data_IF_614434221799
#
_entry.id   IF_614434221799
#
_cell.length_a   1.000
_cell.length_b   1.000
_cell.length_c   1.000
_cell.angle_alpha   90.00
_cell.angle_beta   90.00
_cell.angle_gamma   90.00
#
_symmetry.space_group_name_H-M   'P 1'
#
loop_
_entity.id
_entity.type
_entity.pdbx_description
1 polymer ?
#
# COMPACT_ATOMS: atom_id res chain seq x y z
N UNK A 1 -37.05 5.65 -47.25
CA UNK A 1 -36.86 7.24 -46.37
C UNK A 1 -38.12 7.59 -45.72
N UNK A 2 -37.91 7.36 -44.76
CA UNK A 2 -39.54 7.70 -43.89
C UNK A 2 -38.76 8.82 -43.11
N UNK A 3 -39.63 10.25 -43.00
CA UNK A 3 -39.20 10.79 -42.34
C UNK A 3 -39.80 10.75 -41.01
N UNK A 4 -39.71 10.46 -39.53
CA UNK A 4 -40.43 11.01 -38.39
C UNK A 4 -40.55 12.32 -37.78
N UNK A 5 -41.99 12.71 -37.65
CA UNK A 5 -42.52 13.26 -36.73
C UNK A 5 -42.04 13.91 -35.30
N UNK A 6 -41.97 14.96 -35.34
CA UNK A 6 -42.00 15.79 -34.09
C UNK A 6 -43.20 16.04 -32.97
N UNK A 7 -43.42 15.89 -31.73
CA UNK A 7 -44.28 17.16 -31.21
C UNK A 7 -45.26 16.13 -30.08
N UNK A 8 -44.48 16.14 -28.85
CA UNK A 8 -45.13 16.28 -27.44
C UNK A 8 -46.39 15.57 -26.66
N UNK A 9 -46.11 15.10 -25.46
CA UNK A 9 -46.82 15.47 -23.93
C UNK A 9 -48.21 15.63 -24.08
N UNK A 10 -48.76 14.65 -22.89
CA UNK A 10 -49.08 14.78 -21.75
C UNK A 10 -49.39 13.33 -20.99
N UNK A 11 -49.59 13.54 -20.28
CA UNK A 11 -49.91 12.62 -18.61
C UNK A 11 -51.43 12.12 -18.93
N UNK A 12 -51.66 10.97 -18.65
CA UNK A 12 -52.41 10.74 -18.02
C UNK A 12 -52.46 9.11 -17.50
N UNK A 13 -53.05 9.24 -16.06
CA UNK A 13 -52.77 7.79 -15.21
C UNK A 13 -54.38 7.22 -15.30
N UNK A 14 -54.54 5.70 -14.98
CA UNK A 14 -55.92 5.27 -15.00
C UNK A 14 -55.98 4.46 -15.94
N UNK A 15 -56.12 3.28 -16.10
CA UNK A 15 -57.19 2.04 -16.09
C UNK A 15 -56.86 0.80 -15.81
N UNK A 16 -56.97 0.14 -14.77
CA UNK A 16 -56.77 -1.42 -14.50
C UNK A 16 -56.98 -2.85 -15.25
N UNK A 17 -57.03 -4.05 -15.31
CA UNK A 17 -56.76 -4.72 -13.85
C UNK A 17 -55.93 -5.69 -13.63
N UNK A 18 -55.63 -6.54 -12.66
CA UNK A 18 -55.40 -7.31 -11.28
C UNK A 18 -55.88 -8.71 -11.92
N UNK A 19 -54.73 -9.13 -11.24
CA UNK A 19 -54.81 -11.07 -11.03
C UNK A 19 -53.68 -11.46 -11.57
N UNK A 20 -52.69 -12.08 -10.84
CA UNK A 20 -52.34 -12.36 -9.22
C UNK A 20 -50.87 -12.64 -8.39
N UNK A 21 -51.04 -12.14 -6.98
CA UNK A 21 -49.94 -13.11 -6.28
C UNK A 21 -48.39 -13.09 -7.18
N UNK A 22 -47.64 -12.17 -6.18
CA UNK A 22 -45.97 -12.24 -5.81
C UNK A 22 -46.15 -12.25 -4.38
N UNK A 23 -45.35 -13.28 -3.55
CA UNK A 23 -45.19 -13.36 -2.16
C UNK A 23 -44.50 -12.27 -2.18
N UNK A 24 -44.80 -11.11 -1.19
CA UNK A 24 -44.15 -9.77 -0.51
C UNK A 24 -43.36 -10.11 0.43
N UNK A 25 -42.76 -10.89 0.64
CA UNK A 25 -41.76 -11.65 1.87
C UNK A 25 -40.17 -11.77 1.32
N UNK A 26 -39.71 -11.09 1.08
CA UNK A 26 -38.51 -10.71 1.16
C UNK A 26 -37.97 -8.73 0.83
N UNK A 27 -37.46 -8.08 1.83
CA UNK A 27 -37.65 -6.84 2.51
C UNK A 27 -36.04 -6.34 1.76
N UNK A 28 -35.19 -5.91 1.31
CA UNK A 28 -34.41 -5.45 0.84
C UNK A 28 -33.30 -4.71 1.57
N UNK A 29 -33.87 -5.17 2.90
CA UNK A 29 -33.08 -4.15 4.62
C UNK A 29 -31.67 -4.74 4.23
N UNK A 30 -31.27 -6.21 4.11
CA UNK A 30 -30.10 -6.69 4.41
C UNK A 30 -28.89 -6.30 3.79
N UNK A 31 -28.58 -5.51 2.65
CA UNK A 31 -28.28 -4.86 2.25
C UNK A 31 -27.41 -3.59 2.82
N UNK A 32 -28.65 -2.80 3.47
CA UNK A 32 -28.02 -1.36 3.88
C UNK A 32 -27.09 -1.74 4.96
N UNK A 33 -27.47 -2.53 6.07
CA UNK A 33 -26.72 -2.33 7.24
C UNK A 33 -25.75 -3.04 7.19
N UNK A 34 -25.17 -3.77 5.87
CA UNK A 34 -23.75 -3.98 5.92
C UNK A 34 -22.99 -3.08 5.58
N UNK A 35 -23.22 -1.88 4.69
CA UNK A 35 -22.73 -0.95 4.51
C UNK A 35 -22.31 0.20 5.93
N UNK A 36 -22.64 0.02 7.12
CA UNK A 36 -22.68 0.77 8.05
C UNK A 36 -22.45 -0.32 9.23
N UNK A 37 -22.17 -0.92 9.19
CA UNK A 37 -21.50 -1.99 10.20
C UNK A 37 -19.63 -1.54 10.66
N UNK A 38 -19.69 -0.91 11.64
CA UNK A 38 -18.78 -0.23 12.13
C UNK A 38 -18.74 1.59 12.22
N UNK A 39 -20.22 2.06 11.37
CA UNK A 39 -20.72 3.70 11.81
C UNK A 39 -21.56 3.22 13.11
N UNK A 40 -20.69 2.83 14.32
CA UNK A 40 -21.63 3.58 15.48
C UNK A 40 -21.95 4.98 15.75
N UNK A 41 -23.52 4.93 15.36
CA UNK A 41 -24.52 6.66 15.66
C UNK A 41 -23.90 6.63 16.79
N UNK A 42 -22.93 7.27 17.57
CA UNK A 42 -22.60 7.47 19.11
C UNK A 42 -24.30 7.83 19.89
N UNK A 43 -24.37 6.61 20.68
CA UNK A 43 -25.07 7.01 21.27
C UNK A 43 -26.13 8.20 21.59
N UNK A 44 -27.20 7.05 22.11
CA UNK A 44 -28.67 8.26 21.95
C UNK A 44 -28.29 9.90 22.64
N UNK A 45 -27.40 10.21 23.06
CA UNK A 45 -26.85 11.08 24.15
C UNK A 45 -26.05 12.05 23.22
N UNK A 46 -25.77 11.81 21.56
CA UNK A 46 -25.44 12.41 20.59
C UNK A 46 -26.34 14.09 20.39
N UNK A 47 -27.46 14.14 20.69
CA UNK A 47 -28.28 14.89 20.18
C UNK A 47 -28.51 15.96 21.31
N UNK A 48 -28.11 15.50 22.71
CA UNK A 48 -28.59 16.38 23.76
C UNK A 48 -27.34 17.23 24.22
N UNK A 49 -26.44 17.19 23.14
CA UNK A 49 -25.36 18.22 23.72
C UNK A 49 -25.54 19.22 23.72
N UNK A 50 -25.67 20.41 24.55
CA UNK A 50 -25.33 21.55 24.50
C UNK A 50 -24.01 22.46 24.98
N UNK A 51 -23.27 23.24 24.38
CA UNK A 51 -23.50 23.46 22.89
C UNK A 51 -23.26 22.09 22.29
N UNK A 52 -23.18 21.86 20.74
CA UNK A 52 -23.39 20.99 19.83
C UNK A 52 -21.71 21.23 19.82
N UNK A 53 -21.05 19.82 19.66
CA UNK A 53 -19.59 19.62 19.36
C UNK A 53 -19.44 19.68 17.94
N UNK A 54 -18.87 20.51 17.37
CA UNK A 54 -18.61 20.50 15.82
C UNK A 54 -17.13 20.26 15.09
N UNK A 55 -17.05 18.80 16.62
CA UNK A 55 -15.89 18.09 16.35
C UNK A 55 -15.97 16.33 16.11
N UNK A 56 -15.78 15.79 15.21
CA UNK A 56 -16.45 14.53 14.93
C UNK A 56 -15.77 13.51 15.94
N UNK A 57 -14.89 13.77 16.69
CA UNK A 57 -13.55 13.41 16.83
C UNK A 57 -12.83 13.76 18.17
N UNK A 58 -13.36 14.06 19.46
CA UNK A 58 -12.90 14.32 20.63
C UNK A 58 -11.94 14.18 20.49
N UNK A 59 -10.40 15.30 20.00
CA UNK A 59 -8.96 14.48 20.15
C UNK A 59 -8.38 14.19 18.77
N UNK A 60 -9.20 14.25 17.61
CA UNK A 60 -8.88 14.21 16.51
C UNK A 60 -8.05 12.71 16.25
N UNK A 61 -7.48 11.98 14.62
CA UNK A 61 -7.65 10.71 14.40
C UNK A 61 -6.06 10.57 14.95
N UNK A 62 -5.53 9.63 15.63
CA UNK A 62 -4.42 8.79 15.33
C UNK A 62 -4.28 7.94 14.51
N UNK A 63 -2.62 7.78 14.31
CA UNK A 63 -2.60 6.73 13.35
C UNK A 63 -2.89 5.25 13.85
N UNK A 64 -2.70 5.15 14.69
CA UNK A 64 -2.79 3.85 15.32
C UNK A 64 -4.67 3.50 15.58
N UNK A 65 -5.01 4.56 15.61
CA UNK A 65 -6.89 4.70 15.41
C UNK A 65 -7.12 4.64 14.57
N UNK A 66 -6.86 4.96 13.09
CA UNK A 66 -6.91 5.02 11.82
C UNK A 66 -6.59 4.49 10.49
N UNK A 67 -5.61 3.67 11.42
CA UNK A 67 -4.49 2.52 10.14
C UNK A 67 -4.80 1.42 10.77
N UNK A 68 -5.58 -0.04 10.11
CA UNK A 68 -5.47 -1.67 10.77
C UNK A 68 -3.93 -1.72 10.01
N UNK A 69 -3.37 -2.66 11.25
CA UNK A 69 -2.34 -3.11 10.32
C UNK A 69 -2.23 -4.83 10.61
N UNK A 70 -3.63 -5.31 10.67
CA UNK A 70 -3.87 -6.69 11.14
C UNK A 70 -3.06 -7.46 9.44
N UNK A 71 -2.91 -6.56 8.67
CA UNK A 71 -2.54 -7.67 7.33
C UNK A 71 -1.05 -7.27 7.21
N UNK A 72 -0.41 -6.78 7.81
CA UNK A 72 1.22 -6.23 7.77
C UNK A 72 2.50 -7.64 8.85
N UNK A 73 2.76 -7.93 7.60
CA UNK A 73 3.71 -8.50 8.30
C UNK A 73 5.40 -7.99 8.47
N UNK A 74 5.83 -8.32 9.51
CA UNK A 74 7.43 -7.59 9.89
C UNK A 74 8.37 -8.33 10.23
N UNK A 75 9.60 -8.03 8.96
CA UNK A 75 10.60 -9.64 8.63
C UNK A 75 11.75 -8.72 9.16
N UNK A 76 11.98 -9.27 10.39
CA UNK A 76 13.45 -9.26 10.86
C UNK A 76 14.83 -9.72 11.04
N UNK A 77 15.83 -9.78 10.22
CA UNK A 77 17.09 -10.07 10.42
C UNK A 77 17.29 -10.52 11.76
N UNK A 78 17.66 -11.09 12.50
CA UNK A 78 18.32 -11.27 14.02
C UNK A 78 19.71 -10.92 14.11
N UNK A 79 20.36 -11.68 12.80
CA UNK A 79 21.77 -11.62 12.99
C UNK A 79 21.95 -9.95 12.88
N UNK A 80 21.45 -9.12 12.32
CA UNK A 80 21.55 -7.39 12.32
C UNK A 80 21.02 -6.75 13.48
N UNK A 81 21.85 -6.43 14.35
CA UNK A 81 21.36 -5.34 15.06
C UNK A 81 20.29 -4.01 14.69
N UNK A 82 20.93 -3.59 13.20
CA UNK A 82 19.82 -2.42 13.01
C UNK A 82 18.60 -3.00 12.60
N UNK A 83 18.31 -4.36 11.92
CA UNK A 83 17.31 -4.84 11.97
C UNK A 83 16.48 -4.91 13.21
N UNK A 84 16.75 -5.63 14.28
CA UNK A 84 16.25 -5.67 15.05
C UNK A 84 15.51 -4.62 15.82
N UNK A 85 16.87 -3.65 15.76
CA UNK A 85 16.62 -2.29 16.32
C UNK A 85 15.21 -1.38 15.96
N UNK A 86 15.14 -1.32 14.78
CA UNK A 86 14.37 -0.44 13.67
C UNK A 86 12.90 -1.79 13.37
N UNK A 87 12.76 -2.75 13.45
CA UNK A 87 12.03 -3.86 13.28
C UNK A 87 11.24 -4.25 14.69
N UNK A 88 11.98 -3.90 15.46
CA UNK A 88 10.95 -4.24 16.77
C UNK A 88 10.15 -2.61 17.51
N UNK A 89 10.96 -1.56 17.08
CA UNK A 89 10.82 0.05 17.42
C UNK A 89 9.32 -0.34 16.32
N UNK A 90 9.20 -0.58 14.88
CA UNK A 90 8.18 -0.53 14.04
C UNK A 90 6.69 -1.18 14.46
N UNK A 91 6.93 -2.60 15.00
CA UNK A 91 6.42 -3.49 15.62
C UNK A 91 5.60 -2.69 16.77
N UNK A 92 6.41 -2.08 17.56
CA UNK A 92 5.81 -1.24 19.40
C UNK A 92 4.63 -0.29 18.60
N UNK A 93 5.42 0.95 17.54
CA UNK A 93 4.74 1.74 16.91
C UNK A 93 3.55 1.80 16.36
N UNK A 94 2.94 0.81 16.14
CA UNK A 94 2.10 0.01 14.98
C UNK A 94 0.76 -1.18 15.71
N UNK A 95 1.61 -1.05 16.52
CA UNK A 95 0.83 -2.36 18.01
C UNK A 95 0.57 -3.87 16.94
N UNK A 96 1.76 -4.29 16.45
CA UNK A 96 1.95 -5.03 15.26
C UNK A 96 1.92 -6.35 15.80
N UNK A 97 0.72 -7.11 15.75
CA UNK A 97 0.43 -8.69 16.40
C UNK A 97 2.01 -9.58 16.47
N UNK A 98 2.47 -10.03 17.33
CA UNK A 98 3.54 -10.49 17.97
C UNK A 98 3.59 -11.83 16.20
N UNK A 99 2.32 -12.44 16.06
CA UNK A 99 1.98 -13.58 15.37
C UNK A 99 2.65 -13.37 13.76
N UNK A 100 2.87 -11.99 13.88
CA UNK A 100 2.82 -11.22 12.30
C UNK A 100 4.38 -10.79 11.44
N UNK A 101 4.99 -10.84 12.99
CA UNK A 101 6.28 -11.25 13.11
C UNK A 101 7.36 -12.01 12.85
N UNK A 102 8.21 -12.47 11.64
CA UNK A 102 8.75 -13.56 11.24
C UNK A 102 10.27 -12.54 11.61
N UNK A 103 11.05 -13.73 12.52
CA UNK A 103 12.82 -13.36 12.94
C UNK A 103 13.23 -14.31 12.20
N UNK A 104 14.18 -14.23 11.29
CA UNK A 104 15.55 -14.75 10.77
C UNK A 104 16.32 -15.19 11.68
N UNK A 105 16.20 -16.20 12.37
CA UNK A 105 16.82 -16.68 13.16
C UNK A 105 18.13 -17.19 13.40
N UNK A 106 18.49 -17.75 12.00
CA UNK A 106 19.57 -18.93 12.05
C UNK A 106 20.88 -18.12 12.42
N UNK A 107 21.83 -18.65 12.87
CA UNK A 107 23.10 -17.52 12.83
C UNK A 107 24.00 -17.64 11.96
N UNK A 108 23.78 -18.37 10.99
CA UNK A 108 24.23 -18.12 9.71
C UNK A 108 23.94 -17.43 8.65
N UNK A 109 22.09 -16.35 9.24
CA UNK A 109 21.83 -15.76 8.10
C UNK A 109 22.51 -14.42 7.68
N UNK A 110 22.85 -13.83 6.75
CA UNK A 110 23.72 -13.23 5.94
C UNK A 110 23.68 -11.78 6.29
N UNK A 111 24.10 -10.92 6.60
CA UNK A 111 23.68 -9.06 6.90
C UNK A 111 24.50 -8.40 5.99
N UNK A 112 25.13 -9.05 5.14
CA UNK A 112 25.58 -8.35 3.78
C UNK A 112 24.48 -7.56 2.62
N UNK A 113 24.87 -6.21 2.25
CA UNK A 113 23.70 -5.79 1.24
C UNK A 113 23.74 -6.83 -0.02
N UNK A 114 24.16 -7.75 -0.46
CA UNK A 114 24.09 -8.34 -1.69
C UNK A 114 25.01 -9.93 -1.27
N UNK A 115 23.31 -10.71 -1.22
CA UNK A 115 23.88 -11.83 -1.21
C UNK A 115 23.85 -12.96 -2.38
N UNK A 116 24.41 -14.38 -2.13
CA UNK A 116 24.13 -15.15 -3.51
C UNK A 116 22.77 -15.96 -3.53
N UNK A 117 22.39 -16.00 -4.47
CA UNK A 117 20.91 -17.17 -4.65
C UNK A 117 20.70 -18.27 -3.66
N UNK A 118 21.95 -18.98 -3.42
CA UNK A 118 21.68 -20.09 -2.18
C UNK A 118 21.71 -19.75 -0.77
N UNK A 119 22.51 -18.44 -0.64
CA UNK A 119 22.23 -17.55 0.49
C UNK A 119 20.34 -17.38 0.82
N UNK A 120 19.83 -16.39 -0.14
CA UNK A 120 18.77 -15.89 -0.70
C UNK A 120 17.39 -16.67 0.18
N UNK A 121 17.66 -18.51 -0.44
CA UNK A 121 16.83 -19.42 -0.36
C UNK A 121 16.83 -19.92 0.61
N UNK A 122 17.65 -20.36 1.31
CA UNK A 122 18.08 -21.13 2.57
C UNK A 122 17.57 -20.26 3.61
N UNK A 123 18.19 -18.86 3.43
CA UNK A 123 18.19 -18.30 4.94
C UNK A 123 16.80 -17.12 5.15
N UNK A 124 16.06 -17.29 3.91
CA UNK A 124 15.12 -16.35 3.95
C UNK A 124 13.73 -16.88 3.24
N UNK A 125 14.01 -17.32 2.21
CA UNK A 125 12.74 -17.90 1.15
C UNK A 125 12.44 -18.54 2.31
N UNK A 126 13.42 -19.96 2.90
CA UNK A 126 12.83 -21.76 2.98
C UNK A 126 11.99 -20.98 4.86
N UNK A 127 12.61 -20.32 5.35
CA UNK A 127 11.87 -19.74 6.69
C UNK A 127 10.94 -18.87 6.63
N UNK A 128 10.31 -17.66 5.38
CA UNK A 128 9.57 -17.10 5.07
C UNK A 128 8.63 -18.37 4.75
N UNK A 129 8.44 -18.96 4.32
CA UNK A 129 7.36 -19.91 3.58
C UNK A 129 6.84 -21.26 4.78
N UNK A 130 8.07 -21.09 5.86
CA UNK A 130 7.47 -22.14 6.86
C UNK A 130 6.68 -20.97 7.83
N UNK A 131 7.19 -19.51 8.05
CA UNK A 131 5.92 -18.90 8.80
C UNK A 131 4.69 -18.49 8.01
N UNK A 132 4.57 -18.29 7.08
CA UNK A 132 3.34 -18.33 5.95
C UNK A 132 2.86 -19.48 6.62
N UNK A 133 3.30 -20.58 6.17
CA UNK A 133 2.63 -21.83 6.67
C UNK A 133 2.22 -22.37 7.92
N UNK A 134 2.61 -21.68 8.91
CA UNK A 134 2.08 -21.81 10.42
C UNK A 134 0.95 -21.20 10.60
N UNK A 135 0.14 -20.61 9.88
CA UNK A 135 -1.12 -20.19 10.00
C UNK A 135 -1.96 -19.47 9.12
N UNK A 136 -3.14 -19.56 8.87
CA UNK A 136 -4.45 -19.79 7.96
C UNK A 136 -4.15 -18.17 7.55
N UNK A 137 -3.94 -17.29 8.55
CA UNK A 137 -3.61 -16.26 8.31
C UNK A 137 -2.90 -15.03 7.84
N UNK A 138 -1.64 -15.71 7.93
CA UNK A 138 -0.12 -14.68 7.01
C UNK A 138 -0.19 -15.62 6.01
N UNK A 139 -1.30 -16.86 5.72
CA UNK A 139 -0.72 -17.68 4.29
C UNK A 139 -2.09 -16.75 3.43
N UNK A 140 -3.40 -16.15 4.11
CA UNK A 140 -4.36 -15.65 2.90
C UNK A 140 -4.67 -14.43 3.52
N UNK A 141 -4.80 -13.27 4.94
CA UNK A 141 -4.74 -12.01 4.80
C UNK A 141 -3.62 -10.94 4.96
N UNK A 142 -2.35 -11.74 4.99
CA UNK A 142 -0.79 -10.86 4.88
C UNK A 142 -0.75 -10.41 3.55
N UNK A 143 -1.15 -9.05 3.10
CA UNK A 143 -0.60 -8.36 1.98
C UNK A 143 0.21 -7.26 2.11
N UNK A 144 0.83 -7.10 2.96
CA UNK A 144 1.67 -6.04 3.00
C UNK A 144 3.17 -7.06 4.22
N UNK A 145 4.47 -6.33 3.62
CA UNK A 145 5.50 -6.66 4.01
C UNK A 145 6.62 -5.62 4.57
N UNK A 146 7.12 -5.43 5.84
CA UNK A 146 7.89 -4.54 5.95
C UNK A 146 9.19 -4.95 6.31
N UNK A 147 10.41 -4.65 5.63
CA UNK A 147 11.98 -4.89 5.66
C UNK A 147 12.36 -3.39 6.57
N UNK A 148 13.72 -3.92 6.93
CA UNK A 148 14.21 -3.12 7.46
C UNK A 148 15.91 -3.15 7.02
N UNK A 149 16.69 -1.73 7.41
CA UNK A 149 17.74 -1.44 7.48
C UNK A 149 18.69 -3.05 8.02
N UNK A 150 19.18 -3.92 7.22
CA UNK A 150 19.96 -5.21 7.96
C UNK A 150 19.63 -6.25 7.16
N UNK A 151 18.22 -6.12 6.43
CA UNK A 151 17.86 -7.49 5.09
C UNK A 151 18.51 -6.82 4.40
N UNK A 152 19.11 -7.76 3.64
CA UNK A 152 20.11 -7.61 2.54
C UNK A 152 19.29 -7.03 1.53
N UNK A 153 19.45 -6.17 0.75
CA UNK A 153 19.24 -5.02 -0.41
C UNK A 153 19.29 -5.77 -2.06
N UNK A 154 20.43 -6.63 -2.00
CA UNK A 154 20.00 -7.53 -3.59
C UNK A 154 20.77 -8.94 -3.23
N UNK A 155 19.98 -9.83 -4.14
CA UNK A 155 20.34 -11.31 -4.78
C UNK A 155 20.75 -11.13 -6.01
N UNK A 156 22.23 -11.59 -5.60
CA UNK A 156 23.26 -11.59 -7.22
C UNK A 156 22.97 -13.36 -7.43
N UNK A 157 22.80 -13.49 -8.35
CA UNK A 157 22.48 -14.93 -9.36
C UNK A 157 23.05 -14.96 -10.65
N UNK A 158 24.75 -15.08 -10.90
CA UNK A 158 24.97 -14.77 -12.48
C UNK A 158 24.73 -13.39 -13.03
N UNK A 159 24.27 -13.39 -13.79
CA UNK A 159 23.76 -12.37 -14.78
C UNK A 159 22.67 -11.54 -14.25
N UNK A 160 21.64 -12.19 -13.60
CA UNK A 160 20.57 -11.98 -12.96
C UNK A 160 20.86 -10.95 -11.30
N UNK A 161 20.60 -9.41 -10.95
CA UNK A 161 21.04 -8.87 -10.40
C UNK A 161 19.58 -8.14 -10.19
N UNK A 162 18.63 -8.47 -8.71
CA UNK A 162 17.60 -8.02 -8.64
C UNK A 162 17.57 -7.44 -6.82
N UNK A 163 16.29 -6.58 -6.56
CA UNK A 163 16.09 -6.10 -5.38
C UNK A 163 15.96 -7.78 -4.47
N UNK A 164 15.86 -7.73 -3.34
CA UNK A 164 15.73 -8.66 -2.14
C UNK A 164 14.28 -8.37 -2.30
N UNK A 165 13.87 -7.56 -1.86
CA UNK A 165 12.44 -7.47 -2.12
C UNK A 165 11.19 -7.53 -3.29
N UNK A 166 11.79 -6.99 -4.50
CA UNK A 166 11.33 -8.11 -5.29
C UNK A 166 11.03 -9.26 -5.43
N UNK A 167 12.22 -10.24 -5.25
CA UNK A 167 12.02 -11.53 -5.15
C UNK A 167 11.20 -12.04 -4.16
N UNK A 168 11.34 -11.24 -2.87
CA UNK A 168 10.45 -11.96 -1.95
C UNK A 168 8.85 -11.63 -1.86
N UNK A 169 8.61 -10.43 -2.85
CA UNK A 169 7.65 -10.26 -2.81
C UNK A 169 6.73 -11.37 -3.83
N UNK A 170 7.39 -11.85 -4.73
CA UNK A 170 6.59 -13.02 -5.30
C UNK A 170 6.65 -14.66 -4.41
N UNK A 171 7.50 -14.65 -3.75
CA UNK A 171 6.84 -15.98 -3.17
C UNK A 171 5.79 -16.26 -2.26
N UNK A 172 5.45 -17.78 -3.18
CA UNK A 172 4.10 -17.98 -2.50
C UNK A 172 3.30 -16.96 -3.69
N UNK A 173 3.23 -16.11 -4.37
CA UNK A 173 2.12 -15.66 -5.33
C UNK A 173 2.02 -16.29 -6.51
N UNK A 174 1.32 -15.77 -7.45
CA UNK A 174 1.07 -16.18 -8.50
C UNK A 174 2.15 -16.01 -9.98
N UNK A 175 2.78 -15.02 -9.34
CA UNK A 175 4.09 -14.72 -10.00
C UNK A 175 5.64 -15.33 -9.56
N UNK A 176 5.42 -16.22 -8.70
CA UNK A 176 6.32 -16.81 -8.19
C UNK A 176 7.53 -17.50 -9.34
N UNK A 177 6.92 -17.92 -10.38
CA UNK A 177 7.90 -18.54 -11.92
C UNK A 177 9.04 -17.36 -12.59
N UNK A 178 8.68 -16.44 -11.94
CA UNK A 178 9.09 -14.33 -12.71
C UNK A 178 10.94 -15.05 -11.04
N UNK A 179 10.89 -15.45 -10.25
CA UNK A 179 11.64 -15.42 -9.59
C UNK A 179 12.99 -16.44 -10.03
N UNK A 180 14.28 -15.52 -10.02
CA UNK A 180 15.39 -15.82 -10.98
C UNK A 180 15.38 -15.97 -12.55
N UNK A 181 14.43 -15.20 -12.84
CA UNK A 181 14.58 -14.87 -14.19
C UNK A 181 15.09 -13.17 -14.77
N UNK A 182 15.50 -13.64 -16.12
CA UNK A 182 16.03 -12.17 -16.44
C UNK A 182 14.48 -11.94 -16.84
N UNK A 183 14.92 -10.17 -17.11
CA UNK A 183 14.22 -8.62 -17.52
C UNK A 183 13.03 -8.72 -16.29
N UNK A 184 12.11 -7.94 -16.66
CA UNK A 184 11.15 -7.42 -15.93
C UNK A 184 9.33 -8.10 -16.18
N UNK A 185 8.78 -8.22 -14.91
CA UNK A 185 7.61 -8.73 -15.03
C UNK A 185 6.72 -7.88 -14.75
N UNK A 186 5.54 -7.51 -15.22
CA UNK A 186 4.19 -6.73 -15.80
C UNK A 186 3.30 -7.14 -14.55
N UNK A 187 2.89 -6.60 -13.41
CA UNK A 187 1.79 -6.55 -12.85
C UNK A 187 0.76 -5.55 -13.13
N UNK A 188 -0.64 -6.17 -12.69
CA UNK A 188 -1.88 -5.18 -12.92
C UNK A 188 -1.99 -3.53 -11.97
N UNK A 189 -1.43 -4.04 -10.69
CA UNK A 189 -1.50 -2.99 -9.93
C UNK A 189 -0.97 -1.53 -10.10
N UNK A 190 -2.13 -0.68 -9.67
CA UNK A 190 -1.18 0.47 -9.52
C UNK A 190 -1.76 1.37 -10.77
N UNK A 191 -1.62 2.90 -10.72
CA UNK A 191 -2.18 3.90 -11.61
C UNK A 191 -1.70 3.92 -13.01
N UNK A 192 -0.39 3.23 -13.27
CA UNK A 192 0.89 2.95 -14.27
C UNK A 192 0.22 1.62 -14.75
N UNK A 193 -0.60 1.28 -14.48
CA UNK A 193 -0.69 -0.53 -14.86
C UNK A 193 -1.88 -0.86 -15.11
N UNK A 194 -2.83 0.00 -14.87
CA UNK A 194 -4.14 -0.22 -15.83
C UNK A 194 -5.63 0.07 -14.66
N UNK A 195 -5.12 -0.29 -13.51
CA UNK A 195 -6.20 -0.79 -12.49
C UNK A 195 -6.45 0.45 -11.51
N UNK A 196 -6.11 1.83 -12.18
CA UNK A 196 -6.86 2.96 -11.83
C UNK A 196 -6.25 2.78 -9.98
N UNK A 197 -6.58 3.95 -9.15
CA UNK A 197 -6.57 4.17 -8.01
C UNK A 197 -7.68 3.34 -7.26
N UNK A 198 -7.09 2.16 -6.89
CA UNK A 198 -7.92 1.21 -6.07
C UNK A 198 -6.75 0.79 -4.68
N UNK A 199 -7.40 0.47 -3.78
CA UNK A 199 -6.71 -0.43 -2.47
C UNK A 199 -6.10 -1.89 -3.32
N UNK A 200 -5.02 -2.16 -2.63
CA UNK A 200 -3.80 -3.45 -2.76
C UNK A 200 -4.60 -4.24 -2.06
N UNK A 201 -4.51 -5.85 -2.59
CA UNK A 201 -5.20 -6.63 -2.03
C UNK A 201 -4.51 -7.99 -2.49
N UNK A 202 -3.51 -9.20 -1.92
CA UNK A 202 -2.63 -10.30 -2.38
C UNK A 202 -3.75 -10.86 -3.25
N UNK A 203 -4.83 -11.18 -2.71
CA UNK A 203 -5.75 -11.67 -3.46
C UNK A 203 -6.01 -11.56 -4.81
N UNK A 204 -6.32 -10.31 -4.89
CA UNK A 204 -6.40 -9.71 -6.33
C UNK A 204 -5.01 -9.57 -7.25
N UNK A 205 -3.90 -9.30 -7.05
CA UNK A 205 -2.90 -9.24 -7.67
C UNK A 205 -1.82 -10.10 -7.59
N UNK A 206 -1.76 -11.46 -6.47
CA UNK A 206 -1.47 -11.89 -6.53
C UNK A 206 0.59 -12.10 -6.28
N UNK A 207 1.14 -10.99 -5.38
CA UNK A 207 2.24 -11.06 -4.92
C UNK A 207 1.78 -10.29 -3.61
N UNK A 208 3.18 -9.94 -2.98
CA UNK A 208 3.37 -8.98 -1.82
C UNK A 208 3.64 -7.83 -1.80
N UNK A 209 3.13 -6.51 -1.13
CA UNK A 209 3.56 -5.12 -1.27
C UNK A 209 5.05 -5.28 -0.07
N UNK A 210 5.75 -4.93 -0.12
CA UNK A 210 6.97 -4.77 0.04
C UNK A 210 7.42 -3.54 0.28
N UNK A 211 7.31 -2.57 1.74
CA UNK A 211 8.13 -1.54 2.00
C UNK A 211 9.03 -1.67 2.62
N UNK A 212 10.37 -0.44 2.52
CA UNK A 212 11.94 -0.83 3.62
C UNK A 212 11.59 0.60 4.16
N UNK A 213 11.99 -0.11 5.35
CA UNK A 213 12.05 0.70 6.53
C UNK A 213 13.81 0.93 6.78
N UNK A 214 14.24 1.47 5.38
CA UNK A 214 15.55 2.08 5.97
C UNK A 214 15.93 3.53 5.83
N UNK A 215 17.15 3.61 6.24
CA UNK A 215 18.00 4.80 6.33
C UNK A 215 19.95 4.70 6.33
N UNK A 216 20.28 5.30 5.66
CA UNK A 216 21.65 5.80 5.79
C UNK A 216 22.35 5.36 7.14
N UNK A 217 21.42 5.58 8.50
CA UNK A 217 21.70 5.01 9.60
C UNK A 217 20.28 4.68 10.18
N UNK A 218 20.54 3.84 11.65
CA UNK A 218 19.05 3.36 12.17
C UNK A 218 18.39 4.78 12.97
N UNK A 219 18.85 5.74 13.42
CA UNK A 219 18.16 6.91 13.90
C UNK A 219 17.34 7.43 12.45
N UNK A 220 18.26 7.96 11.49
CA UNK A 220 17.71 7.99 10.33
C UNK A 220 16.26 7.46 10.23
N UNK A 221 15.91 5.66 9.97
CA UNK A 221 15.15 4.57 9.87
C UNK A 221 13.97 5.10 10.99
N UNK A 222 14.37 5.35 12.43
CA UNK A 222 13.57 5.14 13.27
C UNK A 222 12.83 6.78 13.46
N UNK A 223 13.53 7.94 12.91
CA UNK A 223 12.62 8.83 12.48
C UNK A 223 12.09 8.86 11.12
N UNK A 224 11.99 7.94 10.63
CA UNK A 224 10.72 7.73 9.65
C UNK A 224 9.64 7.04 10.02
N UNK A 225 9.56 6.55 11.26
CA UNK A 225 8.38 6.09 12.10
C UNK A 225 7.80 7.18 12.91
N UNK A 226 8.88 8.05 13.53
CA UNK A 226 7.90 9.13 13.94
C UNK A 226 7.93 10.32 13.49
N UNK A 227 8.00 10.43 12.31
CA UNK A 227 7.48 11.26 10.82
C UNK A 227 6.31 10.46 10.62
N UNK A 228 6.08 9.60 10.12
CA UNK A 228 4.81 9.22 9.76
C UNK A 228 3.71 9.03 11.24
N UNK A 229 3.95 8.96 12.05
CA UNK A 229 3.09 9.41 13.57
C UNK A 229 2.17 10.45 13.27
N UNK A 230 3.22 11.88 12.43
CA UNK A 230 2.65 12.92 12.53
C UNK A 230 2.03 13.52 11.44
N UNK A 231 1.94 12.61 10.18
CA UNK A 231 1.65 13.26 9.01
C UNK A 231 0.22 12.71 8.31
N UNK A 232 -0.40 12.21 9.91
CA UNK A 232 -2.18 11.78 8.79
C UNK A 232 -2.60 13.39 8.84
N UNK A 233 -3.38 13.25 8.08
CA UNK A 233 -4.05 14.84 7.37
C UNK A 233 -2.81 15.82 7.06
N UNK A 234 -1.48 15.93 7.26
CA UNK A 234 -0.86 16.68 7.01
C UNK A 234 -0.56 17.23 5.15
N UNK A 235 -0.89 17.88 4.81
CA UNK A 235 0.16 18.03 3.04
C UNK A 235 1.56 18.64 3.25
N UNK A 236 2.52 18.28 2.23
CA UNK A 236 3.43 19.00 2.05
C UNK A 236 4.06 19.24 0.82
N UNK A 237 5.31 19.53 0.30
CA UNK A 237 5.36 19.59 -1.07
C UNK A 237 6.48 18.32 -1.69
N UNK A 238 4.96 18.40 -2.93
CA UNK A 238 5.94 16.96 -3.36
C UNK A 238 7.15 17.09 -4.45
N UNK A 239 7.87 16.72 -4.07
CA UNK A 239 9.11 16.97 -5.13
C UNK A 239 9.41 16.04 -6.09
N UNK A 240 10.15 15.91 -7.02
CA UNK A 240 9.66 15.38 -8.53
C UNK A 240 10.87 15.93 -9.14
N UNK A 241 11.91 14.89 -9.11
CA UNK A 241 13.39 15.08 -9.86
C UNK A 241 13.62 14.48 -10.50
N UNK A 242 13.79 14.83 -12.16
CA UNK A 242 13.96 14.22 -13.72
C UNK A 242 15.70 14.56 -13.60
N UNK A 243 15.59 12.75 -14.32
CA UNK A 243 16.69 12.47 -14.92
C UNK A 243 17.29 12.68 -16.37
N UNK A 244 17.20 14.50 -16.52
CA UNK A 244 17.24 15.20 -18.07
C UNK A 244 18.21 14.91 -19.14
N UNK A 245 19.38 14.33 -18.47
CA UNK A 245 20.44 13.40 -19.39
C UNK A 245 20.18 11.99 -19.23
N UNK A 246 18.97 11.45 -19.27
CA UNK A 246 18.96 9.68 -19.55
C UNK A 246 17.38 9.89 -19.88
N UNK A 247 17.26 10.24 -21.61
CA UNK A 247 16.47 9.68 -22.45
C UNK A 247 16.22 8.87 -23.03
N UNK A 248 16.63 7.58 -22.79
CA UNK A 248 16.61 6.25 -23.86
C UNK A 248 15.75 5.22 -22.62
N UNK A 249 15.48 3.94 -23.73
CA UNK A 249 15.24 2.67 -23.08
C UNK A 249 13.93 3.19 -21.39
N UNK A 250 14.49 2.58 -20.50
CA UNK A 250 13.63 2.69 -19.14
C UNK A 250 13.77 4.13 -18.63
N UNK A 251 14.79 4.56 -18.52
CA UNK A 251 14.85 6.04 -18.16
C UNK A 251 13.40 7.16 -18.67
N UNK A 252 13.35 6.89 -20.21
CA UNK A 252 12.96 7.58 -20.91
C UNK A 252 11.08 7.41 -20.07
N UNK A 253 10.69 5.72 -20.09
CA UNK A 253 9.40 5.48 -19.72
C UNK A 253 9.32 5.94 -18.08
N UNK A 254 10.44 6.25 -17.17
CA UNK A 254 10.08 6.52 -15.38
C UNK A 254 10.25 8.35 -15.72
N UNK A 255 10.80 8.86 -17.02
CA UNK A 255 10.97 10.66 -17.28
C UNK A 255 9.56 10.68 -17.49
N UNK A 256 8.68 10.05 -18.70
CA UNK A 256 7.54 10.61 -18.93
C UNK A 256 6.49 10.55 -17.88
N UNK A 257 6.16 9.02 -16.71
CA UNK A 257 5.92 9.26 -15.32
C UNK A 257 5.99 10.39 -14.69
N UNK A 258 7.09 11.34 -14.88
CA UNK A 258 7.16 12.00 -13.74
C UNK A 258 6.89 13.65 -14.39
N UNK A 259 6.66 13.35 -15.87
CA UNK A 259 5.85 14.76 -16.20
C UNK A 259 4.17 14.38 -15.79
N UNK A 260 3.98 13.26 -16.32
CA UNK A 260 2.53 12.83 -15.81
C UNK A 260 1.93 13.43 -14.28
N UNK A 261 2.83 12.80 -13.31
CA UNK A 261 2.88 12.83 -12.33
C UNK A 261 2.74 14.65 -12.03
N UNK A 262 3.64 15.55 -12.37
CA UNK A 262 3.52 16.56 -12.55
C UNK A 262 2.46 17.44 -12.70
N UNK A 263 1.62 17.10 -14.09
CA UNK A 263 0.59 17.39 -14.46
C UNK A 263 -0.56 16.94 -13.79
N UNK A 264 -0.57 15.50 -13.01
CA UNK A 264 -1.80 15.16 -12.66
C UNK A 264 -1.87 16.04 -10.57
N UNK A 265 -0.79 16.29 -10.60
CA UNK A 265 -0.14 16.65 -8.76
C UNK A 265 -0.53 18.38 -8.88
N UNK A 266 -0.38 18.81 -10.07
CA UNK A 266 -0.50 20.55 -9.96
C UNK A 266 -1.48 20.70 -10.60
N UNK A 267 -1.99 20.16 -11.54
CA UNK A 267 -2.41 20.45 -12.43
C UNK A 267 -4.39 20.22 -12.01
N UNK A 268 -4.68 18.97 -12.25
CA UNK A 268 -5.46 18.06 -11.66
C UNK A 268 -5.98 18.36 -10.11
N UNK A 269 -5.28 18.08 -9.35
CA UNK A 269 -5.39 18.19 -8.05
C UNK A 269 -5.03 19.21 -6.75
N UNK A 270 -4.77 20.32 -7.85
CA UNK A 270 -3.90 21.56 -6.81
C UNK A 270 -2.46 21.22 -5.54
N UNK A 271 -2.25 20.44 -5.91
CA UNK A 271 -1.26 19.96 -4.78
C UNK A 271 0.23 20.82 -5.04
N UNK A 272 1.10 21.21 -4.00
CA UNK A 272 2.41 21.74 -4.41
C UNK A 272 3.32 20.65 -4.69
N UNK A 273 3.87 21.26 -6.26
CA UNK A 273 4.79 20.37 -6.43
C UNK A 273 5.89 20.83 -6.85
N UNK A 274 7.40 20.52 -6.39
CA UNK A 274 8.47 21.06 -6.87
C UNK A 274 9.06 20.28 -7.85
N UNK A 275 9.19 20.61 -9.29
CA UNK A 275 9.73 19.84 -9.96
C UNK A 275 10.88 20.21 -11.18
N UNK A 276 12.10 19.55 -10.78
CA UNK A 276 13.31 19.88 -11.18
C UNK A 276 13.60 18.89 -12.18
N UNK A 277 14.21 19.92 -13.27
CA UNK A 277 14.38 19.11 -14.59
C UNK A 277 15.64 19.45 -15.12
N UNK A 278 16.52 19.98 -14.00
CA UNK A 278 17.74 20.23 -14.51
C UNK A 278 19.27 19.14 -13.43
N UNK A 279 20.33 19.28 -13.91
CA UNK A 279 20.98 18.51 -13.37
C UNK A 279 21.49 18.92 -11.77
N UNK A 280 21.33 20.00 -10.90
CA UNK A 280 20.81 20.51 -9.84
C UNK A 280 20.47 19.81 -8.60
N UNK A 281 21.56 18.97 -7.78
CA UNK A 281 20.89 18.60 -6.72
C UNK A 281 20.15 19.23 -6.22
N UNK A 282 18.70 19.07 -5.67
CA UNK A 282 17.58 19.48 -4.80
C UNK A 282 18.35 19.36 -3.18
N UNK A 283 18.17 20.81 -2.75
CA UNK A 283 18.71 20.15 -1.19
C UNK A 283 18.09 21.89 -0.77
N UNK A 284 18.15 21.95 0.52
CA UNK A 284 17.54 22.53 1.44
C UNK A 284 15.76 23.00 1.62
N UNK A 285 15.05 21.74 1.25
CA UNK A 285 13.63 21.87 0.61
C UNK A 285 12.87 21.84 2.11
N UNK A 286 12.02 22.27 3.00
CA UNK A 286 11.17 22.59 3.64
C UNK A 286 9.68 21.73 3.51
N UNK A 287 8.87 21.32 4.61
CA UNK A 287 7.73 21.03 4.39
C UNK A 287 7.67 20.08 3.18
N UNK A 288 8.35 18.70 3.35
CA UNK A 288 8.20 18.04 2.13
C UNK A 288 7.19 16.97 2.86
N UNK A 289 6.48 16.52 1.81
CA UNK A 289 5.56 14.94 2.88
C UNK A 289 6.24 13.96 2.82
N UNK A 290 6.64 13.44 4.15
CA UNK A 290 7.19 12.31 4.55
C UNK A 290 6.26 11.51 4.81
#
# INVERSE_FOLDING_TARGET
MGRMRVISVLLMLLMSPWIGSIDESEKPKAHFDLIFDGFVVARSDSWNETPFRDIAVEGGFSQTGYMDYSDVGVLINNQSSASRTIGWAFVAARNISLENVLLFDNESTPTGETINRNQFNQYFVEPFREWLNESEHRRTDINYLVTTKGIPLRVSGGNSKVSFDNELALVEGDMKASIDTDWWVQHSYGPFNGDGFESFTREKHGFFLITRLTGYTVETALGLIEKANNSLGQRGMIVLDLANNRNGSGYKYWNDDLYTANATLNGSMDLPVMFNQNSTFITNVSNVIA
#
